data_IF_519633023758
#
_entry.id   IF_519633023758
#
_cell.length_a   1.000
_cell.length_b   1.000
_cell.length_c   1.000
_cell.angle_alpha   90.00
_cell.angle_beta   90.00
_cell.angle_gamma   90.00
#
_symmetry.space_group_name_H-M   'P 1'
#
loop_
_entity.id
_entity.type
_entity.pdbx_description
1 polymer ?
#
# COMPACT_ATOMS: atom_id res chain seq x y z
N UNK A 1 15.37 -7.05 -20.46
CA UNK A 1 14.84 -6.75 -19.48
C UNK A 1 15.29 -5.03 -18.87
N UNK A 2 13.86 -4.53 -18.49
CA UNK A 2 14.12 -3.12 -18.09
C UNK A 2 15.40 -2.65 -16.71
N UNK A 3 16.11 -2.64 -16.65
CA UNK A 3 17.02 -2.26 -15.68
C UNK A 3 16.37 -0.82 -15.01
N UNK A 4 15.50 -0.27 -15.21
CA UNK A 4 15.05 1.05 -15.17
C UNK A 4 14.18 1.09 -14.79
N UNK A 5 12.86 0.07 -14.11
CA UNK A 5 12.02 0.28 -13.45
C UNK A 5 12.42 0.24 -12.08
N UNK A 6 11.43 1.33 -11.30
CA UNK A 6 11.37 1.35 -9.95
C UNK A 6 9.85 0.96 -9.41
N UNK A 7 10.23 -0.01 -8.60
CA UNK A 7 9.12 -1.10 -8.16
C UNK A 7 8.86 -0.64 -6.73
N UNK A 8 7.08 -1.01 -6.62
CA UNK A 8 6.34 -0.85 -5.47
C UNK A 8 5.81 -2.02 -4.79
N UNK A 9 6.22 -2.50 -3.49
CA UNK A 9 5.65 -3.13 -3.00
C UNK A 9 4.05 -3.09 -2.74
N UNK A 10 3.21 -4.11 -3.31
CA UNK A 10 1.96 -3.99 -3.14
C UNK A 10 1.84 -5.11 -1.60
N UNK A 11 1.12 -4.38 -0.31
CA UNK A 11 0.49 -4.96 0.62
C UNK A 11 -0.64 -5.16 0.85
N UNK A 12 -1.77 -6.26 1.41
CA UNK A 12 -2.71 -6.78 1.41
C UNK A 12 -3.48 -6.18 2.46
N UNK A 13 -4.63 -4.64 1.85
CA UNK A 13 -5.34 -4.61 3.00
C UNK A 13 -6.60 -5.22 4.13
N UNK A 14 -6.76 -4.99 4.97
CA UNK A 14 -7.94 -5.44 5.82
C UNK A 14 -9.07 -4.77 6.12
N UNK A 15 -9.63 -3.61 5.18
CA UNK A 15 -10.87 -3.55 4.85
C UNK A 15 -12.29 -4.38 5.41
N UNK A 16 -13.15 -3.77 6.27
CA UNK A 16 -13.99 -5.08 6.56
C UNK A 16 -15.20 -4.43 5.70
N UNK A 17 -15.25 -3.31 5.25
CA UNK A 17 -16.56 -2.78 4.57
C UNK A 17 -15.97 -2.41 2.91
N UNK A 18 -15.50 -3.33 2.42
CA UNK A 18 -15.59 -3.10 0.85
C UNK A 18 -16.83 -4.09 0.01
N UNK A 19 -17.18 -3.12 -0.87
CA UNK A 19 -17.80 -4.50 -1.48
C UNK A 19 -17.67 -5.14 -2.40
N UNK A 20 -16.13 -4.68 -3.19
CA UNK A 20 -15.19 -5.82 -3.63
C UNK A 20 -13.92 -6.21 -2.82
N UNK A 21 -13.42 -7.15 -2.02
CA UNK A 21 -11.98 -7.17 -0.79
C UNK A 21 -11.29 -7.89 -2.15
N UNK A 22 -10.40 -6.98 -2.46
CA UNK A 22 -9.19 -7.47 -3.58
C UNK A 22 -8.01 -8.32 -2.46
N UNK A 23 -8.23 -7.69 -1.22
CA UNK A 23 -6.77 -8.48 -0.34
C UNK A 23 -6.54 -9.69 -0.76
N UNK A 24 -7.58 -10.71 -0.43
CA UNK A 24 -7.00 -12.09 -0.69
C UNK A 24 -6.62 -12.32 -2.16
N UNK A 25 -6.67 -11.62 -3.39
CA UNK A 25 -6.30 -11.59 -4.74
C UNK A 25 -5.35 -11.27 -4.96
N UNK A 26 -4.51 -10.00 -4.01
CA UNK A 26 -3.27 -9.07 -4.43
C UNK A 26 -3.16 -8.63 -3.38
N UNK A 27 -1.88 -8.32 -3.35
CA UNK A 27 -0.76 -7.56 -2.31
C UNK A 27 -0.80 -9.08 -1.11
N UNK A 28 0.60 -8.89 -0.70
CA UNK A 28 1.48 -9.67 -0.04
C UNK A 28 0.92 -9.30 1.86
N UNK A 29 1.51 -10.67 2.13
CA UNK A 29 1.48 -9.70 4.10
C UNK A 29 2.14 -8.68 4.18
N UNK A 30 1.96 -7.79 4.95
CA UNK A 30 2.71 -6.49 5.23
C UNK A 30 3.88 -6.75 6.22
N UNK A 31 3.98 -7.68 7.15
CA UNK A 31 4.62 -8.14 8.30
C UNK A 31 5.37 -9.42 7.59
N UNK A 32 5.05 -10.20 7.80
CA UNK A 32 5.80 -11.34 7.01
C UNK A 32 6.78 -11.56 5.58
N UNK A 33 6.28 -10.92 4.48
CA UNK A 33 6.64 -11.20 3.54
C UNK A 33 6.75 -9.91 2.86
N UNK A 34 6.95 -8.43 3.08
CA UNK A 34 7.05 -7.35 2.55
C UNK A 34 8.50 -7.13 2.63
N UNK A 35 8.83 -7.54 3.93
CA UNK A 35 10.53 -7.30 4.40
C UNK A 35 11.25 -8.25 3.13
N UNK A 36 11.27 -9.58 3.03
CA UNK A 36 11.58 -10.42 2.15
C UNK A 36 11.63 -9.93 0.69
N UNK A 37 9.99 -9.88 0.06
CA UNK A 37 10.15 -9.12 -0.97
C UNK A 37 11.57 -8.51 -1.33
N UNK A 38 11.50 -7.31 -0.33
CA UNK A 38 12.60 -6.10 -0.64
C UNK A 38 14.05 -6.14 -0.16
N UNK A 39 14.06 -7.47 0.50
CA UNK A 39 15.47 -7.64 0.73
C UNK A 39 16.34 -8.77 -0.79
N UNK A 40 15.05 -9.65 -1.24
CA UNK A 40 15.38 -10.43 -2.29
C UNK A 40 15.76 -9.31 -3.34
N UNK A 41 14.53 -8.16 -3.62
CA UNK A 41 15.25 -7.34 -4.63
C UNK A 41 16.46 -6.63 -4.70
N UNK A 42 16.95 -6.45 -3.33
CA UNK A 42 18.25 -5.72 -3.23
C UNK A 42 19.08 -6.77 -3.88
N UNK A 43 18.95 -8.11 -3.44
CA UNK A 43 19.87 -8.77 -3.83
C UNK A 43 20.43 -9.07 -5.28
N UNK A 44 18.82 -9.21 -6.22
CA UNK A 44 18.48 -8.86 -7.80
C UNK A 44 19.28 -7.92 -8.48
N UNK A 45 19.52 -6.54 -7.35
CA UNK A 45 20.12 -5.31 -8.26
C UNK A 45 18.63 -4.66 -8.34
N UNK A 46 17.71 -4.61 -8.21
CA UNK A 46 16.24 -4.18 -8.61
C UNK A 46 16.29 -2.98 -7.00
N UNK A 47 15.77 -1.72 -7.89
CA UNK A 47 15.21 -0.56 -7.18
C UNK A 47 13.83 -0.56 -6.45
N UNK A 48 13.78 -0.83 -5.68
CA UNK A 48 12.07 -0.60 -4.96
C UNK A 48 12.52 0.79 -4.23
N UNK A 49 11.16 1.41 -4.94
CA UNK A 49 11.24 2.87 -4.37
C UNK A 49 9.99 3.59 -3.61
N UNK A 50 9.23 2.38 -2.80
CA UNK A 50 7.45 2.76 -2.16
C UNK A 50 6.79 1.42 -1.82
N UNK A 51 5.68 1.55 -1.25
CA UNK A 51 4.39 0.56 -1.13
C UNK A 51 3.34 0.75 -1.84
N UNK A 52 2.61 0.23 -1.87
CA UNK A 52 1.57 0.50 -1.84
C UNK A 52 0.02 -0.77 -1.33
N UNK A 53 -0.90 0.24 -1.55
CA UNK A 53 -2.80 -1.01 -0.63
C UNK A 53 -3.37 -0.05 -1.79
N UNK A 54 -4.32 -0.52 -1.32
CA UNK A 54 -5.55 -0.71 -1.96
C UNK A 54 -7.23 -1.41 -1.11
N UNK A 55 -7.53 -0.13 -0.41
CA UNK A 55 -9.02 -0.49 0.69
C UNK A 55 -9.66 -1.59 -0.05
N UNK A 56 -9.99 -1.41 -1.19
CA UNK A 56 -11.52 -2.51 -1.96
C UNK A 56 -11.99 -0.95 -2.77
N UNK A 57 -13.10 -1.72 -3.56
CA UNK A 57 -13.99 -1.05 -4.43
C UNK A 57 -14.96 -0.86 -3.02
N UNK A 58 -15.66 0.95 -3.84
CA UNK A 58 -16.77 1.16 -2.76
C UNK A 58 -16.31 0.96 -1.13
N UNK A 59 -15.20 0.80 -0.63
CA UNK A 59 -15.21 1.44 0.74
C UNK A 59 -15.46 1.93 1.54
N UNK A 60 -16.50 1.96 2.67
CA UNK A 60 -17.46 3.03 3.32
C UNK A 60 -16.56 2.87 4.87
N UNK A 61 -15.27 2.88 5.13
CA UNK A 61 -14.58 2.35 6.23
C UNK A 61 -13.45 3.06 6.30
N UNK A 62 -13.42 4.55 6.66
CA UNK A 62 -12.54 5.50 6.76
C UNK A 62 -11.24 5.07 7.50
N UNK A 63 -11.28 4.28 8.60
CA UNK A 63 -10.27 3.60 9.85
C UNK A 63 -9.57 2.62 8.83
N UNK A 64 -9.80 2.18 7.46
CA UNK A 64 -9.46 1.11 7.12
C UNK A 64 -7.96 1.96 6.18
N UNK A 65 -8.37 3.19 5.81
CA UNK A 65 -7.40 3.82 5.02
C UNK A 65 -5.86 4.07 6.75
N UNK A 66 -6.51 4.65 7.72
CA UNK A 66 -5.73 4.86 8.57
C UNK A 66 -4.52 3.30 8.88
N UNK A 67 -5.16 2.98 8.75
CA UNK A 67 -4.60 1.43 9.48
C UNK A 67 -3.43 0.91 8.04
N UNK A 68 -4.15 1.20 7.09
CA UNK A 68 -3.05 0.68 5.96
C UNK A 68 -2.23 1.85 5.79
N UNK A 69 -1.84 3.35 6.14
CA UNK A 69 -1.01 3.99 6.21
C UNK A 69 0.31 3.61 7.24
N UNK A 70 -0.48 3.50 8.73
CA UNK A 70 0.47 2.69 9.83
C UNK A 70 0.84 1.56 9.19
N UNK A 71 0.65 0.68 8.53
CA UNK A 71 1.56 -0.59 7.94
C UNK A 71 2.30 -0.08 6.86
N UNK A 72 1.89 0.84 5.99
CA UNK A 72 2.59 1.68 4.67
C UNK A 72 4.12 2.38 5.37
N UNK A 73 4.14 3.16 6.51
CA UNK A 73 5.19 3.94 7.29
C UNK A 73 6.21 2.27 7.79
N UNK A 74 5.46 1.59 8.14
CA UNK A 74 6.48 0.31 9.00
C UNK A 74 7.22 -0.47 7.73
N UNK A 75 6.73 -0.53 6.58
CA UNK A 75 6.95 -0.71 5.35
C UNK A 75 8.26 -0.34 4.89
N UNK A 76 7.75 1.43 4.64
CA UNK A 76 8.48 2.56 4.73
C UNK A 76 10.03 2.49 5.30
N UNK A 77 10.37 2.65 6.74
CA UNK A 77 11.01 2.11 7.77
C UNK A 77 11.44 1.08 7.41
N UNK A 78 11.50 -0.11 7.07
CA UNK A 78 12.03 -1.08 6.58
C UNK A 78 12.85 -1.26 5.02
N UNK A 79 12.13 -1.06 4.63
CA UNK A 79 12.44 0.05 3.02
C UNK A 79 14.49 0.27 3.58
N UNK A 80 14.13 1.61 4.08
CA UNK A 80 15.40 2.01 4.17
C UNK A 80 16.25 1.29 5.13
N UNK A 81 15.90 0.42 5.66
CA UNK A 81 16.80 -0.46 6.88
C UNK A 81 17.65 -1.14 5.84
N UNK A 82 16.70 -1.58 4.58
CA UNK A 82 16.90 -2.94 4.27
C UNK A 82 18.36 -1.53 2.79
N UNK A 83 18.21 -0.09 2.71
CA UNK A 83 19.04 0.46 2.06
C UNK A 83 17.92 0.82 0.76
N UNK A 84 17.12 0.64 0.55
CA UNK A 84 16.09 1.13 -0.78
C UNK A 84 15.71 3.03 -0.35
N UNK A 85 15.77 3.17 -1.71
CA UNK A 85 15.32 4.70 -1.09
C UNK A 85 13.43 5.17 -1.76
N UNK A 86 12.68 4.84 -0.23
CA UNK A 86 11.08 4.77 -0.48
C UNK A 86 11.01 6.36 -0.70
N UNK A 87 10.28 6.74 -1.51
CA UNK A 87 9.71 7.98 -1.93
C UNK A 87 8.66 8.26 -2.54
N UNK A 88 7.86 6.83 -2.82
CA UNK A 88 6.62 6.66 -3.01
C UNK A 88 5.33 5.84 -2.57
N UNK A 89 4.36 6.49 -1.85
CA UNK A 89 3.12 5.48 -0.97
C UNK A 89 2.15 6.18 -2.38
N UNK A 90 1.87 4.83 -2.77
CA UNK A 90 0.45 4.86 -3.65
C UNK A 90 -1.03 4.10 -2.65
N UNK A 91 -1.74 4.97 -2.19
CA UNK A 91 -2.92 4.82 -1.63
C UNK A 91 -4.40 3.99 -2.28
N UNK A 92 -3.97 3.95 -3.27
CA UNK A 92 -4.81 2.99 -4.43
C UNK A 92 -5.95 3.33 -4.84
N UNK A 93 -7.40 2.94 -4.53
CA UNK A 93 -8.54 3.52 -5.21
C UNK A 93 -9.25 2.84 -3.74
N UNK A 94 -10.88 2.67 -4.28
CA UNK A 94 -11.84 2.48 -3.35
C UNK A 94 -12.88 3.91 -2.68
N UNK A 95 -12.23 5.19 -3.78
CA UNK A 95 -12.81 6.81 -3.10
C UNK A 95 -14.47 6.06 -3.21
N UNK A 96 -15.53 7.12 -3.32
CA UNK A 96 -16.76 7.00 -3.49
C UNK A 96 -16.85 7.63 -4.93
N UNK A 97 -17.49 7.68 -5.52
CA UNK A 97 -17.96 7.84 -7.00
C UNK A 97 -19.30 9.10 -6.69
N UNK A 98 -20.35 8.37 -5.85
CA UNK A 98 -21.48 9.44 -5.65
C UNK A 98 -21.48 10.57 -4.23
N UNK A 99 -21.12 9.95 -3.36
CA UNK A 99 -20.84 10.07 -2.25
C UNK A 99 -19.69 11.62 -1.77
N UNK A 100 -20.40 12.86 -1.91
CA UNK A 100 -19.32 13.48 -1.93
C UNK A 100 -18.06 13.85 -0.19
N UNK A 101 -19.72 13.91 0.55
CA UNK A 101 -19.27 14.02 1.92
C UNK A 101 -17.94 13.02 2.45
N UNK A 102 -18.18 11.56 2.14
CA UNK A 102 -17.53 10.34 2.50
C UNK A 102 -16.04 10.62 1.40
N UNK A 103 -16.26 11.18 0.38
CA UNK A 103 -15.02 11.74 -0.35
C UNK A 103 -13.95 12.70 0.24
N UNK A 104 -14.67 13.66 0.58
CA UNK A 104 -13.77 14.69 1.65
C UNK A 104 -13.57 13.67 2.86
N UNK A 105 -14.38 12.90 3.54
CA UNK A 105 -13.66 12.34 5.03
C UNK A 105 -12.52 11.62 4.73
N UNK A 106 -12.41 10.63 3.20
CA UNK A 106 -11.48 10.01 3.00
C UNK A 106 -10.10 10.49 2.70
N UNK A 107 -10.46 11.56 2.14
CA UNK A 107 -9.78 12.38 1.71
C UNK A 107 -8.35 13.74 2.64
N UNK A 108 -9.61 13.88 4.15
CA UNK A 108 -8.67 14.09 5.53
C UNK A 108 -8.24 13.72 6.06
N UNK A 109 -8.36 12.15 5.85
CA UNK A 109 -8.08 10.63 6.42
C UNK A 109 -6.45 10.27 5.84
N UNK A 110 -6.34 10.84 4.57
CA UNK A 110 -5.12 10.53 3.62
C UNK A 110 -4.35 11.29 3.88
N UNK A 111 -4.28 12.96 4.43
CA UNK A 111 -3.58 14.29 4.42
C UNK A 111 -2.31 13.93 5.23
#
# INVERSE_FOLDING_TARGET
>A
MFRYSSLIVRFKSEAKKALCPLGDKYGCDAEADAAALMLLAKALGLKVTGTSFHVGSGCSEVEAYDRAIEKAENIFKVGEMIGHKMELLDVGGGFPGIDDEMFEEVGTAID
#
